data_IF_329234822170
#
_entry.id   IF_329234822170
#
_cell.length_a   1.000
_cell.length_b   1.000
_cell.length_c   1.000
_cell.angle_alpha   90.00
_cell.angle_beta   90.00
_cell.angle_gamma   90.00
#
_symmetry.space_group_name_H-M   'P 1'
#
loop_
_entity.id
_entity.type
_entity.pdbx_description
1 polymer ?
#
# COMPACT_ATOMS: atom_id res chain seq x y z
N UNK A 1 14.28 21.13 48.65
CA UNK A 1 13.95 20.39 47.97
C UNK A 1 13.83 20.37 45.79
N UNK A 2 14.94 20.24 45.78
CA UNK A 2 15.28 20.39 44.77
C UNK A 2 14.29 19.62 43.65
N UNK A 3 14.29 20.22 42.42
CA UNK A 3 13.47 19.52 41.46
C UNK A 3 14.31 18.51 40.49
N UNK A 4 14.22 17.26 40.20
CA UNK A 4 15.21 16.80 39.31
C UNK A 4 14.82 17.59 37.90
N UNK A 5 15.45 17.48 37.29
CA UNK A 5 15.38 18.23 35.77
C UNK A 5 14.72 17.42 34.75
N UNK A 6 13.88 17.30 34.41
CA UNK A 6 13.38 16.40 33.90
C UNK A 6 13.62 16.75 31.76
N UNK A 7 15.30 16.32 31.40
CA UNK A 7 15.23 16.20 30.08
C UNK A 7 14.88 15.65 29.75
N UNK A 8 15.06 16.09 27.90
CA UNK A 8 14.94 15.02 27.41
C UNK A 8 16.08 13.85 27.02
N UNK A 9 15.62 12.89 27.14
CA UNK A 9 16.81 11.87 26.91
C UNK A 9 17.95 12.05 25.75
N UNK A 10 19.15 12.24 25.37
CA UNK A 10 19.75 13.00 24.54
C UNK A 10 19.67 11.96 23.52
N UNK A 11 19.44 11.21 23.09
CA UNK A 11 19.65 9.68 22.29
C UNK A 11 18.61 10.10 21.53
N UNK A 12 17.38 10.19 22.18
CA UNK A 12 16.07 10.93 21.32
C UNK A 12 15.87 12.13 20.40
N UNK A 13 16.67 12.77 21.29
CA UNK A 13 17.06 14.62 20.80
C UNK A 13 17.54 14.24 19.27
N UNK A 14 18.88 13.23 19.65
CA UNK A 14 19.58 13.23 18.52
C UNK A 14 18.70 12.28 17.71
N UNK A 15 17.66 10.96 17.73
CA UNK A 15 17.26 10.99 16.87
C UNK A 15 15.86 11.40 16.21
N UNK A 16 15.30 12.47 16.74
CA UNK A 16 14.25 13.42 16.22
C UNK A 16 14.89 14.83 15.45
N UNK A 17 16.12 14.82 16.08
CA UNK A 17 17.36 15.77 14.58
C UNK A 17 17.10 15.03 13.85
N UNK A 18 17.61 13.85 13.68
CA UNK A 18 18.08 12.71 12.40
C UNK A 18 16.29 12.82 11.40
N UNK A 19 15.63 12.18 12.15
CA UNK A 19 14.00 12.00 11.49
C UNK A 19 13.97 13.62 10.69
N UNK A 20 13.93 14.65 11.28
CA UNK A 20 13.52 15.53 10.70
C UNK A 20 13.92 15.81 9.94
N UNK A 21 15.45 15.89 9.50
CA UNK A 21 16.39 16.89 8.39
C UNK A 21 16.49 15.82 7.28
N UNK A 22 15.90 13.95 7.69
CA UNK A 22 15.83 13.55 6.37
C UNK A 22 14.39 13.72 5.71
N UNK A 23 13.46 14.08 6.47
CA UNK A 23 12.55 14.46 6.02
C UNK A 23 12.29 15.55 5.18
N UNK A 24 12.95 16.58 5.86
CA UNK A 24 13.21 17.55 4.82
C UNK A 24 13.91 17.51 3.53
N UNK A 25 15.09 16.53 3.38
CA UNK A 25 16.00 16.60 2.65
C UNK A 25 14.83 15.60 1.14
N UNK A 26 14.02 14.75 2.02
CA UNK A 26 13.07 13.88 1.39
C UNK A 26 12.08 14.55 0.82
N UNK A 27 11.15 15.75 1.46
CA UNK A 27 10.40 16.33 1.00
C UNK A 27 11.42 17.26 0.09
N UNK A 28 12.48 17.94 0.15
CA UNK A 28 13.07 18.90 -1.18
C UNK A 28 13.42 17.83 -2.26
N UNK A 29 13.83 16.91 -2.59
CA UNK A 29 13.85 15.55 -3.38
C UNK A 29 12.53 15.51 -4.46
N UNK A 30 11.57 15.57 -3.97
CA UNK A 30 10.12 15.24 -4.03
C UNK A 30 9.21 16.52 -4.84
N UNK A 31 10.01 17.23 -4.10
CA UNK A 31 10.00 19.01 -5.18
C UNK A 31 10.28 19.20 -6.18
N UNK A 32 11.54 18.47 -6.53
CA UNK A 32 12.16 18.69 -7.58
C UNK A 32 11.52 18.32 -9.05
N UNK A 33 11.84 18.80 -9.83
CA UNK A 33 10.33 19.04 -11.69
C UNK A 33 11.33 17.43 -11.80
N UNK A 34 12.45 17.20 -11.65
CA UNK A 34 12.77 15.78 -12.28
C UNK A 34 12.14 14.49 -11.73
N UNK A 35 11.54 14.61 -10.45
CA UNK A 35 11.12 13.41 -9.81
C UNK A 35 9.67 13.97 -9.02
N UNK A 36 9.08 15.06 -10.18
CA UNK A 36 7.79 15.12 -10.12
C UNK A 36 6.77 13.67 -10.22
N UNK A 37 7.17 12.88 -11.04
CA UNK A 37 6.06 11.82 -12.03
C UNK A 37 6.21 10.89 -11.05
N UNK A 38 7.36 10.41 -10.57
CA UNK A 38 8.25 9.39 -9.05
C UNK A 38 7.03 9.87 -7.66
N UNK A 39 7.13 11.11 -7.43
CA UNK A 39 6.34 11.59 -6.61
C UNK A 39 4.84 11.64 -6.52
N UNK A 40 4.37 12.25 -7.75
CA UNK A 40 3.01 11.56 -8.31
C UNK A 40 2.59 9.94 -8.39
N UNK A 41 3.76 9.17 -8.38
CA UNK A 41 3.60 8.07 -8.18
C UNK A 41 3.57 7.06 -6.71
N UNK A 42 4.50 8.14 -6.17
CA UNK A 42 4.60 7.14 -5.02
C UNK A 42 3.14 8.23 -4.06
N UNK A 43 2.68 9.20 -4.10
CA UNK A 43 1.69 9.74 -3.72
C UNK A 43 -0.05 9.06 -4.21
N UNK A 44 0.07 8.52 -5.57
CA UNK A 44 -1.11 7.67 -5.94
C UNK A 44 -1.00 6.15 -4.62
N UNK A 45 -0.06 5.59 -5.07
CA UNK A 45 0.19 4.28 -4.48
C UNK A 45 0.53 4.48 -3.00
N UNK A 46 0.03 4.84 -2.55
CA UNK A 46 0.18 5.64 -0.47
C UNK A 46 -1.46 5.87 -0.72
N UNK A 47 -2.16 6.51 -1.37
CA UNK A 47 -3.87 6.75 -1.31
C UNK A 47 -3.87 5.30 -1.88
N UNK A 48 -3.76 4.34 -2.74
CA UNK A 48 -4.07 3.15 -2.76
C UNK A 48 -4.04 2.47 -1.56
N UNK A 49 -2.59 2.50 -0.81
CA UNK A 49 -2.37 1.38 0.20
C UNK A 49 -3.21 1.78 1.65
N UNK A 50 -3.51 2.76 1.21
CA UNK A 50 -4.14 4.07 2.71
C UNK A 50 -5.63 3.10 2.52
N UNK A 51 -6.02 3.41 1.28
CA UNK A 51 -7.73 2.55 0.98
C UNK A 51 -7.71 1.08 1.24
N UNK A 52 -6.74 0.39 0.53
CA UNK A 52 -6.73 -1.11 1.22
C UNK A 52 -6.73 -1.11 2.69
N UNK A 53 -6.32 -0.55 3.32
CA UNK A 53 -5.87 -0.75 4.38
C UNK A 53 -7.24 -0.55 5.58
N UNK A 54 -7.77 0.66 5.33
CA UNK A 54 -9.11 0.73 5.53
C UNK A 54 -10.00 0.04 5.40
N UNK A 55 -10.14 -0.53 3.78
CA UNK A 55 -11.24 -1.35 3.51
C UNK A 55 -10.94 -2.96 4.49
N UNK A 56 -9.71 -3.52 4.32
CA UNK A 56 -9.24 -4.53 5.09
C UNK A 56 -9.85 -4.04 6.60
N UNK A 57 -9.43 -3.20 7.43
CA UNK A 57 -10.01 -2.98 8.60
C UNK A 57 -11.55 -2.68 8.98
N UNK A 58 -11.87 -2.60 7.90
CA UNK A 58 -14.02 -2.67 7.76
C UNK A 58 -14.18 -4.22 7.64
N UNK A 59 -13.51 -4.91 6.42
CA UNK A 59 -14.02 -6.44 6.47
C UNK A 59 -13.56 -6.81 7.63
N UNK A 60 -12.77 -7.03 8.27
CA UNK A 60 -12.16 -7.43 9.62
C UNK A 60 -12.90 -7.31 11.12
N UNK A 61 -14.10 -6.06 11.18
CA UNK A 61 -14.88 -5.92 11.59
C UNK A 61 -16.64 -6.34 11.41
N UNK A 62 -16.86 -7.10 10.46
CA UNK A 62 -17.89 -7.60 9.92
C UNK A 62 -17.64 -9.11 9.64
N UNK A 63 -16.29 -9.71 9.46
CA UNK A 63 -16.01 -10.62 10.03
C UNK A 63 -16.61 -11.32 11.22
N UNK A 64 -17.50 -12.44 10.35
CA UNK A 64 -17.22 -13.97 11.81
C UNK A 64 -17.47 -15.01 11.48
N UNK A 65 -17.24 -16.10 12.06
CA UNK A 65 -17.28 -17.38 12.11
C UNK A 65 -16.01 -18.08 11.00
N UNK A 66 -15.92 -18.49 9.93
CA UNK A 66 -14.97 -19.19 9.25
C UNK A 66 -14.44 -17.81 8.27
N UNK A 67 -14.70 -16.58 7.96
CA UNK A 67 -14.75 -15.89 7.48
C UNK A 67 -13.50 -14.91 8.27
N UNK A 68 -13.64 -14.91 9.25
CA UNK A 68 -12.84 -14.22 10.05
C UNK A 68 -11.54 -15.22 10.56
N UNK A 69 -11.91 -16.02 10.49
CA UNK A 69 -10.47 -17.44 10.54
C UNK A 69 -9.49 -17.09 9.59
N UNK A 70 -10.54 -16.45 8.19
CA UNK A 70 -9.75 -16.51 7.00
C UNK A 70 -9.31 -15.74 6.34
N UNK A 71 -9.92 -14.15 7.03
CA UNK A 71 -9.35 -13.21 6.75
C UNK A 71 -8.33 -12.29 7.59
N UNK A 72 -7.69 -13.37 8.74
CA UNK A 72 -7.25 -13.25 9.64
C UNK A 72 -5.38 -13.76 9.62
N UNK A 73 -5.75 -14.53 8.83
CA UNK A 73 -5.02 -15.24 7.99
C UNK A 73 -4.13 -14.25 7.18
N UNK A 74 -4.67 -13.58 5.93
CA UNK A 74 -4.74 -12.33 5.01
C UNK A 74 -3.85 -11.36 5.54
N UNK A 75 -3.48 -10.46 4.93
CA UNK A 75 -3.38 -8.70 5.37
C UNK A 75 -3.99 -7.66 4.16
N UNK A 76 -3.82 -6.86 4.28
CA UNK A 76 -4.02 -5.54 3.44
C UNK A 76 -4.03 -5.54 2.11
N UNK A 77 -2.86 -6.56 1.58
CA UNK A 77 -2.63 -6.53 0.26
C UNK A 77 -3.00 -7.22 -0.17
N UNK A 78 -3.89 -8.32 0.20
CA UNK A 78 -4.90 -9.24 -0.73
C UNK A 78 -6.25 -8.46 -0.82
N UNK A 79 -6.74 -7.27 -0.21
CA UNK A 79 -7.24 -6.33 -0.53
C UNK A 79 -7.14 -5.87 -2.07
N UNK A 80 -8.26 -5.50 -2.99
CA UNK A 80 -8.65 -5.13 -4.00
C UNK A 80 -8.38 -3.09 -4.16
N UNK A 81 -7.54 -2.79 -5.04
CA UNK A 81 -7.54 -1.58 -5.39
C UNK A 81 -9.05 -0.94 -5.98
N UNK A 82 -9.22 0.20 -5.13
CA UNK A 82 -10.52 0.78 -5.09
C UNK A 82 -9.75 2.12 -5.71
N UNK A 83 -9.80 2.44 -7.20
CA UNK A 83 -9.22 3.86 -7.69
C UNK A 83 -10.59 4.97 -8.28
N UNK A 84 -10.31 5.86 -8.47
CA UNK A 84 -11.43 6.94 -8.55
C UNK A 84 -11.73 7.08 -9.77
N UNK A 85 -13.09 6.49 -10.27
CA UNK A 85 -13.81 6.26 -11.86
C UNK A 85 -13.06 7.92 -12.21
N UNK A 86 -13.13 7.57 -13.76
CA UNK A 86 -12.80 8.60 -14.57
C UNK A 86 -13.58 9.06 -15.77
N UNK A 87 -14.14 10.11 -16.02
CA UNK A 87 -14.91 10.04 -17.33
C UNK A 87 -16.81 9.20 -17.06
N UNK A 88 -16.80 8.32 -17.14
CA UNK A 88 -17.95 7.38 -17.02
C UNK A 88 -18.58 7.14 -16.14
N UNK A 89 -17.22 6.83 -15.52
CA UNK A 89 -17.26 6.46 -13.69
C UNK A 89 -16.97 7.24 -13.02
N UNK A 90 -17.01 8.37 -13.25
CA UNK A 90 -16.82 9.62 -12.24
C UNK A 90 -17.91 9.77 -11.39
N UNK A 91 -17.43 9.98 -10.28
CA UNK A 91 -17.87 9.56 -8.95
C UNK A 91 -17.86 8.34 -8.25
N UNK A 92 -17.57 6.92 -8.77
CA UNK A 92 -17.50 5.80 -8.15
C UNK A 92 -16.40 5.05 -7.76
N UNK A 93 -16.36 4.47 -7.24
CA UNK A 93 -15.29 3.48 -7.18
C UNK A 93 -14.83 2.44 -8.22
N UNK A 94 -13.54 2.57 -9.37
CA UNK A 94 -13.66 1.58 -9.59
C UNK A 94 -12.39 0.45 -9.04
N UNK A 95 -12.98 -0.65 -9.10
CA UNK A 95 -12.52 -1.75 -7.89
C UNK A 95 -11.92 -2.82 -9.18
N UNK A 96 -10.13 -3.09 -8.47
CA UNK A 96 -9.31 -2.98 -9.58
C UNK A 96 -9.11 -4.71 -8.28
N UNK A 97 -9.26 -6.15 -8.58
CA UNK A 97 -8.93 -7.37 -7.97
C UNK A 97 -7.30 -7.51 -8.22
N UNK A 98 -6.92 -8.01 -7.14
CA UNK A 98 -5.06 -8.53 -7.36
C UNK A 98 -5.32 -9.58 -8.66
N UNK A 99 -4.45 -9.80 -9.67
CA UNK A 99 -4.37 -10.90 -10.42
C UNK A 99 -4.18 -11.92 -10.27
N UNK A 100 -2.97 -12.60 -9.22
CA UNK A 100 -2.54 -13.51 -9.01
C UNK A 100 -3.66 -13.58 -7.43
N UNK A 101 -4.81 -13.36 -6.78
CA UNK A 101 -5.55 -13.70 -5.80
C UNK A 101 -6.42 -14.66 -6.23
N UNK A 102 -6.39 -15.41 -5.51
CA UNK A 102 -7.08 -17.11 -5.61
C UNK A 102 -8.65 -16.81 -5.81
N UNK A 103 -9.53 -17.52 -6.97
CA UNK A 103 -10.80 -17.38 -6.60
C UNK A 103 -11.79 -17.32 -5.25
N UNK A 104 -10.97 -18.61 -4.28
CA UNK A 104 -11.60 -18.82 -3.36
C UNK A 104 -11.44 -17.42 -2.16
N UNK A 105 -10.09 -16.51 -2.02
CA UNK A 105 -9.89 -15.33 -1.41
C UNK A 105 -10.60 -14.48 -2.31
N UNK A 106 -11.18 -14.56 -3.69
CA UNK A 106 -12.42 -13.13 -4.38
C UNK A 106 -13.34 -13.60 -3.75
N UNK A 107 -13.91 -15.05 -3.47
CA UNK A 107 -15.51 -14.94 -3.11
C UNK A 107 -15.25 -14.76 -1.51
N UNK A 108 -14.27 -15.04 -0.46
CA UNK A 108 -14.32 -14.59 0.66
C UNK A 108 -14.67 -13.08 0.73
N UNK A 109 -13.78 -12.34 -0.46
CA UNK A 109 -13.33 -10.59 -0.77
C UNK A 109 -14.86 -9.83 -0.64
N UNK A 110 -15.50 -10.52 -1.48
CA UNK A 110 -17.01 -10.09 -2.24
C UNK A 110 -18.08 -10.64 -0.96
N UNK A 111 -18.21 -11.45 -0.20
CA UNK A 111 -19.12 -12.21 0.75
C UNK A 111 -18.74 -11.22 2.11
N UNK A 112 -17.62 -10.59 2.37
CA UNK A 112 -16.95 -9.54 3.09
C UNK A 112 -17.41 -7.95 2.70
N UNK A 113 -17.71 -7.95 1.82
CA UNK A 113 -17.76 -7.03 1.03
C UNK A 113 -19.39 -6.66 1.23
N UNK A 114 -20.04 -7.15 0.75
CA UNK A 114 -21.97 -7.74 1.24
C UNK A 114 -22.01 -7.23 2.44
N UNK A 115 -21.64 -7.81 3.17
CA UNK A 115 -21.07 -7.30 4.80
C UNK A 115 -21.28 -6.11 5.00
N UNK A 116 -20.10 -5.31 4.53
CA UNK A 116 -19.67 -4.27 4.92
C UNK A 116 -20.76 -3.16 4.59
N UNK A 117 -21.47 -3.36 3.28
CA UNK A 117 -22.37 -2.63 2.51
C UNK A 117 -23.96 -3.40 3.28
N UNK A 118 -23.89 -4.44 3.60
CA UNK A 118 -25.49 -4.71 4.77
C UNK A 118 -25.57 -3.70 6.31
N UNK A 119 -24.07 -3.23 6.54
CA UNK A 119 -23.73 -2.51 7.97
C UNK A 119 -24.33 -0.97 7.39
N UNK A 120 -25.46 -0.43 8.35
CA UNK A 120 -26.22 1.05 8.48
C UNK A 120 -24.53 1.82 8.69
N UNK A 121 -24.29 2.51 7.68
CA UNK A 121 -23.51 4.22 7.74
C UNK A 121 -23.99 5.07 7.89
N UNK A 122 -24.41 6.26 8.18
CA UNK A 122 -24.69 7.52 7.76
C UNK A 122 -23.93 8.49 6.76
N UNK A 123 -22.63 7.72 6.52
CA UNK A 123 -22.25 8.29 4.97
C UNK A 123 -22.96 7.97 3.65
N UNK A 124 -23.27 8.94 2.72
CA UNK A 124 -23.72 8.13 1.29
C UNK A 124 -22.67 7.32 1.14
N UNK A 125 -23.26 5.91 0.25
CA UNK A 125 -21.96 5.30 0.17
C UNK A 125 -22.34 5.88 -1.46
N UNK A 126 -20.96 4.94 -1.97
CA UNK A 126 -20.69 5.48 -3.51
C UNK A 126 -20.48 4.44 -3.89
N UNK A 127 -20.85 4.48 -5.40
CA UNK A 127 -21.38 3.21 -6.15
C UNK A 127 -19.46 2.40 -6.74
N UNK A 128 -19.48 1.26 -6.58
CA UNK A 128 -18.47 0.47 -7.20
C UNK A 128 -18.80 -0.20 -8.38
N UNK A 129 -17.67 -0.30 -9.31
CA UNK A 129 -17.70 -0.98 -10.64
C UNK A 129 -16.33 -1.77 -11.01
N UNK A 130 -16.46 -3.01 -11.64
CA UNK A 130 -15.11 -3.46 -11.72
C UNK A 130 -14.40 -2.81 -12.58
N UNK A 131 -13.16 -2.77 -12.24
CA UNK A 131 -12.15 -2.61 -13.17
C UNK A 131 -10.76 -3.67 -13.45
N UNK A 132 -10.43 -3.32 -14.15
CA UNK A 132 -9.28 -4.34 -14.95
C UNK A 132 -8.67 -5.23 -13.59
N UNK A 133 -8.16 -6.12 -13.42
CA UNK A 133 -7.36 -6.39 -12.73
C UNK A 133 -6.13 -5.90 -12.38
N UNK A 134 -5.85 -5.53 -11.27
CA UNK A 134 -3.97 -4.73 -10.54
C UNK A 134 -3.18 -5.41 -11.14
N UNK A 135 -1.92 -4.68 -11.30
CA UNK A 135 -0.74 -5.11 -12.18
C UNK A 135 0.06 -5.81 -10.75
N UNK A 136 -0.50 -5.36 -9.77
CA UNK A 136 0.44 -5.37 -8.42
C UNK A 136 1.49 -6.41 -8.54
N UNK A 137 2.49 -6.78 -7.97
CA UNK A 137 3.19 -8.40 -7.64
C UNK A 137 2.38 -8.97 -6.10
N UNK A 138 2.48 -10.34 -6.41
CA UNK A 138 2.05 -10.78 -5.24
C UNK A 138 3.09 -10.14 -3.30
N UNK A 139 2.40 -10.37 -2.62
CA UNK A 139 2.94 -10.33 -1.57
C UNK A 139 3.85 -11.38 -1.27
N UNK A 140 5.09 -10.53 -0.37
CA UNK A 140 5.96 -10.98 -0.24
C UNK A 140 6.25 -12.77 0.33
N UNK A 141 5.30 -12.51 1.34
CA UNK A 141 5.31 -13.71 1.77
C UNK A 141 3.86 -14.38 2.16
N UNK A 142 3.39 -15.12 0.70
CA UNK A 142 1.78 -15.39 0.74
C UNK A 142 1.18 -16.20 1.38
N UNK A 143 0.39 -16.35 1.34
CA UNK A 143 -0.96 -17.35 2.23
C UNK A 143 -1.52 -18.63 0.95
N UNK A 144 -0.91 -19.87 0.94
CA UNK A 144 -1.10 -20.58 -0.26
C UNK A 144 -2.19 -20.60 -0.68
N UNK A 145 -3.48 -20.82 -0.19
CA UNK A 145 -5.16 -20.83 -0.44
C UNK A 145 -5.25 -19.48 -0.82
N UNK A 146 -4.86 -18.51 -0.52
CA UNK A 146 -5.54 -17.09 -1.37
C UNK A 146 -4.51 -16.30 -2.62
N UNK A 147 -3.67 -17.73 -2.87
CA UNK A 147 -2.78 -16.95 -4.26
C UNK A 147 -2.91 -18.49 -5.81
N UNK A 148 -3.60 -18.01 -6.49
CA UNK A 148 -3.95 -18.37 -7.77
C UNK A 148 -3.03 -19.21 -8.14
N UNK A 149 -2.90 -20.88 -8.11
CA UNK A 149 -2.16 -21.43 -8.23
C UNK A 149 -1.64 -21.38 -9.96
N UNK A 150 -0.63 -20.82 -10.09
CA UNK A 150 -0.13 -20.81 -11.69
C UNK A 150 0.05 -22.18 -12.27
N UNK A 151 -0.56 -22.29 -13.60
CA UNK A 151 -0.33 -23.67 -14.46
C UNK A 151 1.07 -24.19 -14.06
N UNK A 152 1.50 -25.47 -14.12
CA UNK A 152 3.19 -25.24 -14.04
C UNK A 152 3.18 -25.75 -15.30
N UNK A 153 3.07 -25.35 -16.48
CA UNK A 153 3.17 -25.76 -18.14
C UNK A 153 3.24 -24.23 -18.54
N UNK A 154 4.04 -23.22 -18.51
CA UNK A 154 4.58 -22.31 -19.36
C UNK A 154 5.88 -22.36 -19.34
N UNK A 155 6.94 -23.30 -19.91
CA UNK A 155 8.26 -23.17 -20.13
C UNK A 155 7.95 -21.73 -20.72
N UNK A 156 9.22 -21.37 -20.16
CA UNK A 156 9.55 -20.00 -21.00
C UNK A 156 10.46 -20.37 -22.02
N UNK A 157 9.75 -20.18 -23.28
CA UNK A 157 10.22 -20.85 -24.50
C UNK A 157 11.39 -19.69 -24.56
N UNK A 158 12.37 -19.55 -23.76
CA UNK A 158 13.99 -18.63 -24.60
C UNK A 158 14.14 -18.98 -25.99
N UNK A 159 13.63 -17.65 -26.49
CA UNK A 159 14.02 -17.15 -28.22
C UNK A 159 15.72 -17.21 -27.77
N UNK A 160 16.06 -18.86 -28.16
CA UNK A 160 17.57 -18.68 -28.29
C UNK A 160 17.83 -18.23 -29.67
N UNK A 161 18.60 -16.92 -29.54
CA UNK A 161 19.12 -16.53 -31.19
C UNK A 161 19.23 -17.68 -31.61
N UNK A 162 19.76 -17.95 -33.46
CA UNK A 162 19.99 -18.80 -33.75
C UNK A 162 21.31 -18.95 -33.67
N UNK A 163 22.04 -19.97 -33.57
CA UNK A 163 23.71 -21.03 -33.42
C UNK A 163 24.66 -19.94 -34.46
N UNK A 164 25.87 -20.01 -34.11
CA UNK A 164 27.12 -19.92 -34.48
C UNK A 164 27.70 -21.32 -34.38
N UNK A 165 28.02 -21.95 -34.87
CA UNK A 165 28.61 -23.20 -34.93
C UNK A 165 30.42 -23.37 -33.97
N UNK A 166 30.47 -24.25 -33.41
CA UNK A 166 31.76 -24.16 -32.82
C UNK A 166 33.27 -24.68 -33.81
N UNK A 167 33.88 -24.21 -33.33
CA UNK A 167 35.62 -24.59 -33.38
C UNK A 167 36.23 -24.99 -32.34
N UNK A 168 36.94 -26.19 -32.18
CA UNK A 168 37.59 -26.35 -31.43
C UNK A 168 39.83 -26.69 -31.63
N UNK A 169 40.52 -25.74 -31.15
CA UNK A 169 41.68 -26.06 -31.33
C UNK A 169 42.28 -25.73 -30.15
N UNK A 170 42.48 -26.79 -29.39
CA UNK A 170 44.12 -26.78 -28.62
C UNK A 170 45.20 -25.58 -28.10
N UNK A 171 45.46 -25.57 -26.74
CA UNK A 171 46.63 -25.78 -25.53
C UNK A 171 47.91 -24.77 -26.23
N UNK A 172 48.10 -24.07 -25.14
CA UNK A 172 49.40 -24.00 -24.96
C UNK A 172 49.22 -22.76 -23.73
N UNK A 173 49.51 -22.49 -23.00
CA UNK A 173 50.94 -23.05 -21.98
C UNK A 173 51.97 -21.61 -21.43
N UNK A 174 51.86 -21.37 -20.09
CA UNK A 174 52.81 -20.40 -19.32
C UNK A 174 52.21 -19.90 -18.26
N UNK A 175 53.06 -20.25 -16.79
CA UNK A 175 52.74 -19.47 -15.88
C UNK A 175 53.36 -18.11 -15.91
N UNK A 176 52.60 -17.63 -14.79
CA UNK A 176 53.91 -17.46 -13.02
C UNK A 176 53.35 -16.30 -12.60
N UNK A 177 52.87 -16.96 -10.88
CA UNK A 177 52.95 -15.61 -10.17
C UNK A 177 52.41 -14.97 -9.32
N UNK A 178 51.98 -14.57 -8.20
CA UNK A 178 51.54 -15.28 -6.70
C UNK A 178 51.85 -13.53 -6.29
N UNK A 179 50.74 -13.11 -5.83
CA UNK A 179 50.46 -12.68 -4.14
C UNK A 179 49.29 -12.69 -3.69
N UNK A 180 49.27 -13.50 -2.23
CA UNK A 180 48.65 -13.03 -0.77
C UNK A 180 47.66 -11.80 -0.74
N UNK A 181 46.61 -12.44 -0.35
CA UNK A 181 46.38 -12.43 1.13
C UNK A 181 44.76 -12.80 1.72
N UNK A 182 45.09 -13.54 2.43
CA UNK A 182 43.86 -14.09 3.16
C UNK A 182 43.41 -13.71 4.48
N UNK A 183 41.39 -13.64 4.20
CA UNK A 183 40.84 -13.70 5.49
C UNK A 183 39.97 -12.80 5.80
N UNK A 184 38.99 -12.98 6.62
CA UNK A 184 38.08 -13.43 6.92
C UNK A 184 36.71 -12.79 6.81
N UNK A 185 36.07 -14.20 6.65
CA UNK A 185 34.28 -14.45 7.14
C UNK A 185 33.57 -13.20 8.19
N UNK A 186 32.95 -12.87 7.98
CA UNK A 186 31.82 -12.59 9.22
C UNK A 186 30.34 -12.47 8.96
N UNK A 187 29.92 -13.19 9.60
CA UNK A 187 28.23 -13.70 9.43
C UNK A 187 27.11 -12.51 10.05
N UNK A 188 26.06 -12.62 9.56
CA UNK A 188 25.58 -11.20 9.41
C UNK A 188 24.49 -11.22 11.04
N UNK A 189 24.19 -10.25 11.52
CA UNK A 189 23.67 -9.66 12.71
C UNK A 189 21.97 -9.59 12.93
N UNK A 190 21.02 -10.28 14.19
CA UNK A 190 20.04 -9.99 13.90
C UNK A 190 18.92 -9.50 14.01
N UNK A 191 17.31 -10.21 13.60
CA UNK A 191 16.49 -9.43 13.58
C UNK A 191 15.73 -8.80 14.71
N UNK A 192 15.54 -7.46 15.09
CA UNK A 192 14.53 -7.29 16.68
C UNK A 192 13.63 -6.68 16.11
N UNK A 193 12.40 -7.49 16.34
CA UNK A 193 11.40 -7.50 17.07
C UNK A 193 10.47 -6.30 17.34
N UNK A 194 10.18 -5.32 17.21
CA UNK A 194 9.76 -4.46 18.73
C UNK A 194 8.24 -4.14 18.31
N UNK A 195 7.36 -4.38 19.13
CA UNK A 195 6.10 -4.17 19.28
C UNK A 195 5.12 -3.13 19.48
N UNK A 196 4.74 -2.19 18.52
CA UNK A 196 4.39 -0.93 18.73
C UNK A 196 3.35 -0.87 19.64
N UNK A 197 3.22 -0.52 21.21
CA UNK A 197 1.60 -0.11 21.76
C UNK A 197 1.29 1.10 21.62
N UNK A 198 -0.16 1.29 21.31
CA UNK A 198 -0.38 2.41 21.27
C UNK A 198 -0.70 3.11 22.23
N UNK A 199 -0.21 4.59 21.94
CA UNK A 199 -0.67 5.17 23.36
C UNK A 199 -1.41 6.44 22.61
N UNK A 200 -2.85 6.92 22.58
CA UNK A 200 -3.69 8.43 22.32
C UNK A 200 -2.65 9.15 22.94
N UNK A 201 -2.79 10.34 22.90
CA UNK A 201 -2.97 11.99 23.04
C UNK A 201 -3.07 12.54 21.98
N UNK A 202 -4.05 13.51 22.18
CA UNK A 202 -5.44 14.42 21.64
C UNK A 202 -4.59 15.99 21.60
N UNK A 203 -5.17 16.58 21.32
CA UNK A 203 -5.30 18.37 21.44
C UNK A 203 -3.90 18.88 21.23
N UNK A 204 -4.03 20.21 20.27
CA UNK A 204 -4.82 21.48 20.42
C UNK A 204 -4.53 22.24 19.15
N UNK A 205 -5.42 22.61 18.59
CA UNK A 205 -5.89 23.62 17.39
C UNK A 205 -6.92 23.78 16.85
N UNK A 206 -7.63 24.63 17.25
CA UNK A 206 -8.97 25.09 17.12
C UNK A 206 -8.89 26.61 16.28
N UNK A 207 -8.80 26.60 15.27
CA UNK A 207 -8.96 27.67 14.24
C UNK A 207 -10.58 27.99 14.01
N UNK A 208 -11.17 28.69 14.28
CA UNK A 208 -11.96 29.37 14.36
C UNK A 208 -11.87 30.41 13.09
N UNK A 209 -12.82 29.89 11.72
CA UNK A 209 -13.12 30.60 10.61
C UNK A 209 -14.49 31.27 10.15
N UNK A 210 -15.00 32.15 10.41
CA UNK A 210 -16.37 32.82 10.31
C UNK A 210 -17.26 32.19 9.03
N UNK A 211 -18.32 32.13 9.97
CA UNK A 211 -19.71 31.54 8.93
C UNK A 211 -20.06 33.37 8.11
N UNK A 212 -20.09 33.08 6.87
CA UNK A 212 -20.58 34.21 5.84
C UNK A 212 -21.87 33.61 5.96
N UNK A 213 -22.81 34.31 6.40
CA UNK A 213 -24.03 34.00 5.81
C UNK A 213 -24.61 34.51 4.07
N UNK A 214 -25.33 33.94 3.65
CA UNK A 214 -25.99 34.76 2.43
C UNK A 214 -27.60 34.29 2.36
N UNK A 215 -28.67 34.52 2.11
CA UNK A 215 -29.79 34.87 2.30
C UNK A 215 -30.09 33.78 1.42
N UNK A 216 -31.87 33.36 2.06
CA UNK A 216 -33.01 32.69 1.82
C UNK A 216 -33.45 32.94 0.72
N UNK A 217 -33.80 32.57 -0.37
CA UNK A 217 -34.82 33.10 -1.55
C UNK A 217 -35.96 32.59 -0.69
N UNK A 218 -37.18 33.28 -0.80
CA UNK A 218 -38.42 32.64 -0.50
C UNK A 218 -39.25 32.55 -1.44
N UNK A 219 -40.51 31.71 -1.34
CA UNK A 219 -40.70 30.97 -2.91
C UNK A 219 -42.12 31.79 -3.49
N UNK A 220 -41.96 31.53 -4.75
CA UNK A 220 -43.33 32.34 -5.58
C UNK A 220 -44.96 31.76 -5.39
N UNK A 221 -45.28 32.60 -5.06
CA UNK A 221 -47.06 32.34 -4.76
C UNK A 221 -48.06 31.86 -6.27
N UNK A 222 -48.36 30.77 -6.07
CA UNK A 222 -49.55 30.54 -6.93
C UNK A 222 -50.49 31.44 -7.45
N UNK A 223 -50.72 31.40 -9.03
CA UNK A 223 -51.65 32.40 -9.15
C UNK A 223 -52.78 31.37 -9.79
N UNK A 224 -53.88 31.32 -9.25
CA UNK A 224 -54.74 30.81 -9.67
C UNK A 224 -56.11 31.75 -10.39
N UNK A 225 -57.09 31.19 -11.45
CA UNK A 225 -58.03 32.58 -11.02
C UNK A 225 -57.93 33.07 -13.04
N UNK A 226 -58.32 33.15 -14.29
CA UNK A 226 -60.34 32.62 -14.17
C UNK A 226 -59.71 31.64 -15.29
#
# INVERSE_FOLDING_TARGET
>A
MMKADKGYHTRLVKKAVGRYYETKRKLYLQSLPENEERTQQLKSDNKLRSRRKRLFTARCKVADGEDLNLIKQLNYEYVSDEENGIREDSGKWVVRHPAWRSEEADSLMERLQSKVETQRSERPRVSRVGGLPSTRCKPRNPVMWAVQRQPRNIVPTIERSPSRSPSPVQRTGRNIVSTLEHLPSRSPSPVRRTGRKRTRNNVIGRVTRSKSKSPRKAPKRKSRKD
#
